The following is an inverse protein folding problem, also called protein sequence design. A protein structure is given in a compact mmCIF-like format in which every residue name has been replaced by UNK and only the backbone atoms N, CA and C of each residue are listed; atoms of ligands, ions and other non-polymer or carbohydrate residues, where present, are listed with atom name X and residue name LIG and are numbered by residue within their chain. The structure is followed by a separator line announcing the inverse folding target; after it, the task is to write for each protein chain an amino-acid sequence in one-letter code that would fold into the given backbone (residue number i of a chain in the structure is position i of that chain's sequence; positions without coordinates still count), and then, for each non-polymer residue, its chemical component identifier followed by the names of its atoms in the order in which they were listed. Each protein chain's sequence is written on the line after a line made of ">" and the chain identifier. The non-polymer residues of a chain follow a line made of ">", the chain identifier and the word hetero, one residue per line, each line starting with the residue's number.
data_IF_654445914782
#
_entry.id   IF_654445914782
#
_cell.length_a   1.000
_cell.length_b   1.000
_cell.length_c   1.000
_cell.angle_alpha   90.00
_cell.angle_beta   90.00
_cell.angle_gamma   90.00
#
_symmetry.space_group_name_H-M   'P 1'
#
loop_
_entity.id
_entity.type
_entity.pdbx_description
1 polymer ?
#
# COMPACT_ATOMS: atom_id res chain seq x y z
N UNK A 1 29.81 -40.46 51.26
CA UNK A 1 30.32 -40.60 49.82
C UNK A 1 29.51 -40.24 48.93
N UNK A 2 27.94 -40.74 49.30
CA UNK A 2 26.94 -41.15 47.95
C UNK A 2 26.08 -39.96 48.11
N UNK A 3 25.99 -38.96 48.85
CA UNK A 3 25.08 -37.53 49.12
C UNK A 3 26.01 -36.54 48.14
N UNK A 4 27.46 -36.78 47.97
CA UNK A 4 28.12 -35.71 47.33
C UNK A 4 27.94 -35.88 45.83
N UNK A 5 27.68 -37.53 45.68
CA UNK A 5 27.87 -38.12 44.05
C UNK A 5 26.01 -37.56 43.69
N UNK A 6 25.03 -37.25 44.70
CA UNK A 6 23.94 -37.57 44.47
C UNK A 6 23.50 -35.78 44.37
N UNK A 7 24.14 -34.98 45.06
CA UNK A 7 24.27 -33.69 44.61
C UNK A 7 24.66 -33.08 43.52
N UNK A 8 25.97 -33.87 43.05
CA UNK A 8 26.58 -33.54 41.75
C UNK A 8 25.88 -34.03 40.91
N UNK A 9 24.73 -34.82 40.98
CA UNK A 9 23.88 -35.60 39.53
C UNK A 9 22.84 -34.42 39.58
N UNK A 10 22.14 -33.86 40.86
CA UNK A 10 21.10 -32.83 41.15
C UNK A 10 21.60 -31.77 39.84
N UNK A 11 23.24 -31.07 40.37
CA UNK A 11 23.41 -29.88 40.12
C UNK A 11 23.43 -29.95 38.57
N UNK A 12 24.05 -31.28 37.62
CA UNK A 12 24.28 -31.09 36.62
C UNK A 12 22.85 -31.38 35.58
N UNK A 13 21.77 -32.18 36.22
CA UNK A 13 20.43 -31.99 35.84
C UNK A 13 20.06 -30.42 35.86
N UNK A 14 19.94 -29.57 36.95
CA UNK A 14 19.69 -28.17 36.88
C UNK A 14 20.35 -27.61 36.02
N UNK A 15 21.62 -28.01 35.86
CA UNK A 15 22.36 -27.07 34.79
C UNK A 15 21.58 -27.38 33.62
N UNK A 16 21.48 -28.71 32.73
CA UNK A 16 20.95 -29.17 31.90
C UNK A 16 19.26 -28.57 31.50
N UNK A 17 18.70 -28.48 32.32
CA UNK A 17 17.16 -27.89 32.69
C UNK A 17 17.45 -26.46 32.29
N UNK A 18 18.37 -25.83 33.09
CA UNK A 18 18.38 -24.08 32.86
C UNK A 18 18.44 -23.69 31.35
N UNK A 19 19.79 -24.30 30.80
CA UNK A 19 20.32 -24.84 29.06
C UNK A 19 18.79 -24.81 28.25
N UNK A 20 18.13 -25.72 28.14
CA UNK A 20 17.07 -26.06 28.35
C UNK A 20 15.80 -24.95 28.01
N UNK A 21 15.50 -24.18 29.13
CA UNK A 21 14.31 -23.43 29.65
C UNK A 21 15.09 -21.57 28.79
N UNK A 22 16.27 -21.52 28.69
CA UNK A 22 17.17 -20.26 28.28
C UNK A 22 17.09 -20.77 26.52
N UNK A 23 17.51 -21.71 25.94
CA UNK A 23 16.90 -22.01 24.63
C UNK A 23 15.62 -21.98 24.15
N UNK A 24 14.55 -22.29 24.91
CA UNK A 24 12.81 -21.96 24.93
C UNK A 24 12.69 -20.36 24.73
N UNK A 25 13.17 -19.70 25.89
CA UNK A 25 13.24 -18.50 25.91
C UNK A 25 13.36 -17.84 24.76
N UNK A 26 14.49 -18.20 23.95
CA UNK A 26 15.01 -17.43 23.31
C UNK A 26 14.56 -18.27 21.84
N UNK A 27 14.24 -18.98 21.74
CA UNK A 27 12.93 -19.60 20.62
C UNK A 27 12.00 -18.56 20.56
N UNK A 28 11.55 -18.87 21.52
CA UNK A 28 10.30 -17.35 21.60
C UNK A 28 10.60 -16.29 21.09
N UNK A 29 11.89 -15.41 21.75
CA UNK A 29 12.10 -14.37 21.08
C UNK A 29 12.33 -14.23 19.60
N UNK A 30 13.00 -15.09 19.45
CA UNK A 30 12.89 -15.35 17.58
C UNK A 30 11.71 -15.28 16.55
N UNK A 31 10.92 -16.20 17.31
CA UNK A 31 9.53 -16.03 16.57
C UNK A 31 8.44 -14.89 16.87
N UNK A 32 8.94 -14.12 18.05
CA UNK A 32 8.02 -12.75 17.76
C UNK A 32 8.47 -11.84 17.00
N UNK A 33 10.17 -11.53 16.81
CA UNK A 33 10.97 -10.85 15.43
C UNK A 33 10.56 -11.52 14.51
N UNK A 34 10.51 -12.59 13.79
CA UNK A 34 9.79 -13.12 12.47
C UNK A 34 8.74 -12.47 12.53
N UNK A 35 7.89 -12.51 12.99
CA UNK A 35 6.35 -12.13 13.01
C UNK A 35 6.30 -10.70 12.92
N UNK A 36 7.23 -9.80 13.84
CA UNK A 36 7.13 -8.23 13.50
C UNK A 36 7.59 -8.48 11.92
N UNK A 37 8.69 -9.35 11.71
CA UNK A 37 9.60 -8.62 10.00
C UNK A 37 8.27 -9.10 9.13
N UNK A 38 7.13 -10.59 9.29
CA UNK A 38 6.65 -10.96 8.36
C UNK A 38 5.34 -9.96 7.66
N UNK A 39 5.03 -8.71 8.94
CA UNK A 39 4.25 -7.55 8.52
C UNK A 39 4.86 -6.49 8.15
N UNK A 40 6.03 -6.20 8.40
CA UNK A 40 6.64 -5.43 7.34
C UNK A 40 6.80 -6.22 6.01
N UNK A 41 7.04 -7.27 6.00
CA UNK A 41 7.77 -7.74 4.73
C UNK A 41 6.35 -7.63 3.59
N UNK A 42 5.21 -8.64 4.42
CA UNK A 42 3.42 -8.37 3.24
C UNK A 42 3.58 -6.88 3.20
N UNK A 43 3.99 -5.78 4.19
CA UNK A 43 3.54 -4.58 3.55
C UNK A 43 4.60 -3.86 2.34
N UNK A 44 5.51 -3.83 2.36
CA UNK A 44 6.81 -3.84 1.63
C UNK A 44 6.03 -4.61 0.43
N UNK A 45 6.16 -5.49 0.40
CA UNK A 45 5.76 -6.34 -1.07
C UNK A 45 5.08 -6.23 -1.27
N UNK A 46 3.79 -5.63 -0.68
CA UNK A 46 2.28 -4.96 -1.69
C UNK A 46 2.63 -3.39 -2.28
N UNK A 47 3.35 -2.50 -1.39
CA UNK A 47 3.75 -1.32 -2.50
C UNK A 47 4.57 -1.96 -3.51
N UNK A 48 5.42 -2.90 -3.97
CA UNK A 48 6.62 -3.20 -4.51
C UNK A 48 5.55 -3.82 -5.61
N UNK A 49 4.33 -4.42 -5.58
CA UNK A 49 3.92 -4.78 -6.34
C UNK A 49 2.13 -3.61 -6.60
N UNK A 50 2.14 -3.04 -6.40
CA UNK A 50 1.09 -1.79 -6.60
C UNK A 50 2.31 -0.49 -6.59
N UNK A 51 3.63 -0.71 -6.48
CA UNK A 51 4.30 0.23 -7.10
C UNK A 51 4.99 -0.24 -8.79
N UNK A 52 5.18 -1.66 -8.79
CA UNK A 52 5.06 -2.20 -10.52
C UNK A 52 3.89 -2.36 -11.38
N UNK A 53 2.86 -2.23 -10.88
CA UNK A 53 1.64 -2.13 -11.64
C UNK A 53 1.55 -0.69 -12.20
N UNK A 54 1.93 0.20 -11.08
CA UNK A 54 1.32 1.53 -12.11
C UNK A 54 2.60 2.08 -13.12
N UNK A 55 3.78 1.94 -12.43
CA UNK A 55 5.02 1.91 -13.75
C UNK A 55 4.50 1.06 -15.37
N UNK A 56 3.67 -0.13 -14.83
CA UNK A 56 3.40 -0.66 -16.26
C UNK A 56 2.17 -0.43 -17.01
N UNK A 57 1.64 0.60 -16.18
CA UNK A 57 0.22 1.12 -17.03
C UNK A 57 0.91 2.78 -16.87
N UNK A 58 2.10 3.64 -16.89
CA UNK A 58 2.47 4.66 -17.34
C UNK A 58 1.99 5.40 -16.47
N UNK A 59 2.19 5.36 -14.60
CA UNK A 59 2.01 6.01 -13.72
C UNK A 59 3.63 6.42 -13.15
N UNK A 60 3.75 7.50 -13.31
CA UNK A 60 5.32 7.93 -12.56
C UNK A 60 5.11 8.20 -11.11
N UNK A 61 6.05 7.34 -11.01
CA UNK A 61 6.13 7.51 -9.56
C UNK A 61 7.27 8.05 -8.94
N UNK A 62 7.01 9.19 -8.05
CA UNK A 62 8.07 9.66 -7.43
C UNK A 62 9.10 9.03 -6.17
N UNK A 63 10.41 9.62 -6.42
CA UNK A 63 11.05 8.70 -5.22
C UNK A 63 11.20 8.94 -3.65
N UNK A 64 10.80 7.91 -2.57
CA UNK A 64 11.24 7.77 -1.43
C UNK A 64 12.55 8.50 -1.22
N UNK A 65 12.72 9.13 -0.66
CA UNK A 65 14.51 9.48 -0.32
C UNK A 65 14.78 8.88 0.97
N UNK A 66 13.66 8.30 2.10
CA UNK A 66 14.73 7.06 3.09
C UNK A 66 14.31 6.00 2.73
N UNK A 67 14.38 5.64 1.30
CA UNK A 67 14.81 4.21 1.08
C UNK A 67 16.00 3.48 1.00
N UNK A 68 17.36 4.15 1.01
CA UNK A 68 18.52 3.75 0.89
C UNK A 68 18.74 3.99 2.43
N UNK A 69 18.76 4.97 3.23
CA UNK A 69 19.12 4.96 4.61
C UNK A 69 18.19 3.54 5.48
N UNK A 70 17.30 3.46 4.92
CA UNK A 70 16.49 1.95 5.46
C UNK A 70 17.05 0.74 5.26
N UNK A 71 17.21 0.99 4.03
CA UNK A 71 17.85 -0.15 3.39
C UNK A 71 19.06 -0.81 3.67
N UNK A 72 19.67 0.33 4.21
CA UNK A 72 21.80 0.33 4.42
C UNK A 72 21.08 -0.29 6.40
N UNK A 73 20.21 0.17 7.23
CA UNK A 73 20.18 -0.11 8.53
C UNK A 73 19.64 -1.37 8.83
N UNK A 74 18.88 -2.05 7.54
CA UNK A 74 18.08 -3.59 7.75
C UNK A 74 19.35 -3.88 7.14
N UNK A 75 20.12 -3.64 6.32
CA UNK A 75 21.32 -4.33 6.19
C UNK A 75 22.17 -4.93 7.14
N UNK A 76 22.79 -4.11 7.43
CA UNK A 76 23.72 -3.54 8.98
C UNK A 76 22.86 -4.61 10.15
N UNK A 77 21.73 -4.69 10.36
CA UNK A 77 21.06 -5.43 11.47
C UNK A 77 21.36 -6.71 11.12
N UNK A 78 20.83 -7.47 9.97
CA UNK A 78 21.03 -8.88 9.08
C UNK A 78 22.62 -9.18 9.43
N UNK A 79 23.69 -8.36 9.04
CA UNK A 79 24.70 -8.29 9.43
C UNK A 79 25.29 -8.85 10.66
N UNK A 80 24.38 -8.23 11.77
CA UNK A 80 24.87 -8.57 13.30
C UNK A 80 24.09 -9.71 13.55
N UNK A 81 23.27 -9.77 12.89
CA UNK A 81 22.16 -11.06 13.53
C UNK A 81 23.03 -12.43 12.89
N UNK A 82 23.41 -12.37 12.04
CA UNK A 82 24.17 -13.65 11.44
C UNK A 82 25.31 -13.46 12.02
N UNK A 83 26.24 -12.98 12.79
CA UNK A 83 27.49 -13.13 13.45
C UNK A 83 27.26 -13.55 14.95
N UNK A 84 25.96 -13.07 15.37
CA UNK A 84 25.52 -13.51 16.53
C UNK A 84 23.58 -14.07 16.63
N UNK A 85 23.45 -14.97 16.03
CA UNK A 85 21.92 -15.46 15.26
C UNK A 85 20.99 -15.46 17.39
N UNK A 86 21.19 -14.20 17.93
CA UNK A 86 20.11 -14.18 19.21
C UNK A 86 19.31 -13.54 18.81
N UNK A 87 18.23 -13.44 19.50
CA UNK A 87 16.97 -12.02 19.59
C UNK A 87 17.52 -10.73 20.64
N UNK A 88 18.51 -11.05 21.44
CA UNK A 88 19.13 -10.00 22.49
C UNK A 88 20.23 -9.24 20.89
N UNK A 89 20.58 -9.75 20.11
CA UNK A 89 21.67 -9.55 19.20
C UNK A 89 20.84 -7.88 17.95
N UNK A 90 19.62 -8.34 18.13
CA UNK A 90 18.28 -7.24 17.66
C UNK A 90 18.05 -6.30 18.03
N UNK A 91 17.66 -6.88 19.53
CA UNK A 91 17.16 -6.09 20.85
C UNK A 91 17.79 -5.12 21.43
N UNK A 92 18.92 -5.09 21.34
CA UNK A 92 19.37 -4.39 22.23
C UNK A 92 19.89 -3.34 22.18
N UNK A 93 19.29 -2.35 23.18
CA UNK A 93 19.50 -1.08 23.10
C UNK A 93 18.15 -0.52 22.88
N UNK A 94 18.21 0.19 22.03
CA UNK A 94 17.32 1.23 21.15
C UNK A 94 17.25 0.53 19.45
N UNK A 95 18.37 -0.52 19.51
CA UNK A 95 18.27 -1.10 17.65
C UNK A 95 17.19 -0.82 16.72
N UNK A 96 16.24 -2.25 17.51
CA UNK A 96 15.35 -2.93 17.01
C UNK A 96 14.35 -1.90 16.68
N UNK A 97 13.49 -0.53 17.96
CA UNK A 97 12.79 0.08 17.62
C UNK A 97 12.98 1.06 17.17
N UNK A 98 14.21 1.75 16.46
CA UNK A 98 14.73 2.27 15.58
C UNK A 98 14.61 2.19 14.37
N UNK A 99 15.41 0.30 14.11
CA UNK A 99 14.84 -0.29 13.05
C UNK A 99 13.25 -0.26 12.33
N UNK A 100 12.53 -0.91 13.83
CA UNK A 100 11.10 -0.10 12.93
C UNK A 100 9.96 0.90 12.51
N UNK A 101 10.76 1.51 13.50
CA UNK A 101 10.33 2.80 13.16
C UNK A 101 10.83 3.66 11.70
N UNK A 102 11.68 3.06 11.34
CA UNK A 102 12.29 3.76 9.59
C UNK A 102 10.97 2.83 8.76
N UNK A 103 11.23 1.73 9.02
CA UNK A 103 10.20 0.64 8.18
C UNK A 103 8.86 1.56 8.28
N UNK A 104 8.32 1.31 9.45
CA UNK A 104 6.95 1.78 9.67
C UNK A 104 7.10 3.42 8.55
N UNK A 105 7.73 4.54 8.78
CA UNK A 105 8.14 5.68 8.30
C UNK A 105 8.34 6.01 6.65
N UNK A 106 8.96 4.63 6.21
CA UNK A 106 9.01 4.27 4.58
C UNK A 106 7.73 3.54 4.19
N UNK A 107 7.33 2.77 5.06
CA UNK A 107 6.08 2.44 4.34
C UNK A 107 5.02 3.37 4.34
N UNK A 108 4.84 4.26 5.57
CA UNK A 108 3.64 5.13 4.99
C UNK A 108 4.21 6.38 3.89
N UNK A 109 5.72 6.64 3.96
CA UNK A 109 5.73 7.27 2.98
C UNK A 109 5.41 7.22 1.45
N UNK A 110 5.88 5.66 1.45
CA UNK A 110 5.58 5.28 0.06
C UNK A 110 4.25 5.11 0.00
N UNK A 111 3.07 4.50 0.68
CA UNK A 111 1.99 5.01 0.82
C UNK A 111 1.00 6.17 0.41
N UNK A 112 1.42 7.17 1.11
CA UNK A 112 1.31 8.57 0.44
C UNK A 112 1.61 8.74 -0.92
N UNK A 113 2.98 8.66 -1.34
CA UNK A 113 3.72 9.14 -2.32
C UNK A 113 2.76 8.45 -3.35
N UNK A 114 2.76 7.25 -3.13
CA UNK A 114 2.26 6.16 -4.53
C UNK A 114 0.31 6.81 -4.74
N UNK A 115 -0.37 6.91 -3.55
CA UNK A 115 -1.44 7.62 -3.73
C UNK A 115 -1.41 8.78 -4.28
N UNK A 116 -0.75 10.00 -4.30
CA UNK A 116 -0.71 11.31 -4.80
C UNK A 116 -0.05 11.01 -6.20
N UNK A 117 0.94 10.38 -6.50
CA UNK A 117 1.04 10.10 -7.88
C UNK A 117 0.06 9.70 -8.58
N UNK A 118 -0.45 8.46 -8.04
CA UNK A 118 -2.25 7.94 -8.65
C UNK A 118 -3.29 8.53 -8.64
N UNK A 119 -3.16 9.85 -7.91
CA UNK A 119 -4.16 11.07 -8.29
C UNK A 119 -4.15 12.05 -9.02
N UNK A 120 -2.47 12.37 -9.41
CA UNK A 120 -2.23 12.94 -10.42
C UNK A 120 -2.46 12.15 -11.75
N UNK A 121 -1.77 11.00 -11.91
CA UNK A 121 -2.07 10.14 -12.92
C UNK A 121 -3.75 10.55 -13.35
N UNK A 122 -4.29 10.28 -12.34
CA UNK A 122 -5.89 9.86 -12.75
C UNK A 122 -6.16 11.00 -13.33
N UNK A 123 -6.00 12.34 -13.02
CA UNK A 123 -6.71 13.76 -12.69
C UNK A 123 -5.99 14.32 -14.63
N UNK A 124 -4.57 13.71 -14.95
CA UNK A 124 -4.14 13.74 -16.36
C UNK A 124 -4.73 13.01 -17.28
N UNK A 125 -4.97 11.65 -17.03
CA UNK A 125 -5.11 10.61 -18.05
C UNK A 125 -6.36 10.11 -18.43
N UNK A 126 -7.49 10.01 -17.40
CA UNK A 126 -8.50 9.97 -17.56
C UNK A 126 -9.86 10.68 -17.54
N UNK A 127 -11.36 10.42 -18.03
CA UNK A 127 -11.87 11.35 -17.98
C UNK A 127 -12.11 12.60 -17.48
N UNK A 128 -11.70 13.77 -17.61
CA UNK A 128 -12.08 14.98 -16.73
C UNK A 128 -13.20 15.59 -16.59
N UNK A 129 -13.97 15.01 -17.04
CA UNK A 129 -15.21 15.43 -17.39
C UNK A 129 -16.27 16.23 -15.87
N UNK A 130 -17.57 17.15 -16.13
CA UNK A 130 -18.16 17.38 -14.86
C UNK A 130 -18.84 16.07 -14.13
N UNK A 131 -18.96 16.24 -12.87
CA UNK A 131 -19.57 15.83 -12.11
C UNK A 131 -21.33 15.73 -12.49
N UNK A 132 -22.22 14.03 -11.93
CA UNK A 132 -23.41 14.01 -13.25
C UNK A 132 -24.27 15.39 -12.59
N UNK A 133 -24.37 16.15 -11.49
CA UNK A 133 -25.49 17.07 -10.71
C UNK A 133 -24.60 18.46 -11.61
N UNK A 134 -23.56 18.53 -11.56
CA UNK A 134 -23.06 19.74 -12.37
C UNK A 134 -23.19 19.54 -14.07
N UNK A 135 -23.17 18.39 -14.83
CA UNK A 135 -23.50 18.38 -15.57
C UNK A 135 -25.11 18.50 -16.31
N UNK A 136 -25.89 18.02 -15.42
CA UNK A 136 -27.46 17.71 -15.51
C UNK A 136 -27.79 19.50 -15.50
N UNK A 137 -26.83 20.39 -14.79
CA UNK A 137 -27.30 21.68 -14.78
C UNK A 137 -27.49 22.36 -15.91
N UNK A 138 -26.23 21.78 -16.90
CA UNK A 138 -26.03 22.52 -18.18
C UNK A 138 -27.11 22.40 -18.98
N UNK A 139 -27.64 20.97 -19.16
CA UNK A 139 -28.22 20.32 -20.25
C UNK A 139 -30.01 20.83 -20.49
N UNK A 140 -30.26 20.94 -21.74
CA UNK A 140 -31.46 20.71 -22.20
C UNK A 140 -32.42 19.61 -21.58
N UNK A 141 -33.62 19.95 -20.65
CA UNK A 141 -34.51 19.19 -20.69
C UNK A 141 -34.90 18.05 -21.96
N UNK A 142 -34.47 17.28 -22.71
CA UNK A 142 -34.82 16.31 -23.34
C UNK A 142 -34.80 14.85 -23.04
N UNK A 143 -35.71 14.23 -23.76
CA UNK A 143 -35.90 12.54 -23.42
C UNK A 143 -34.43 12.02 -23.94
N UNK A 144 -34.04 12.54 -24.75
CA UNK A 144 -32.54 12.04 -24.96
C UNK A 144 -31.58 11.96 -24.21
N UNK A 145 -31.63 13.29 -23.42
CA UNK A 145 -30.40 13.72 -22.72
C UNK A 145 -30.64 13.30 -20.87
N UNK A 146 -32.38 12.74 -20.71
CA UNK A 146 -32.33 11.87 -19.31
C UNK A 146 -31.79 10.77 -19.27
N UNK A 147 -31.87 10.16 -21.16
CA UNK A 147 -31.73 8.59 -21.17
C UNK A 147 -30.05 8.75 -20.75
N UNK A 148 -29.31 9.63 -21.56
CA UNK A 148 -27.76 9.61 -21.59
C UNK A 148 -27.34 10.21 -20.34
N UNK A 149 -28.05 10.91 -19.31
CA UNK A 149 -28.25 11.12 -18.11
C UNK A 149 -27.56 10.14 -16.98
N UNK A 150 -28.83 9.19 -17.18
CA UNK A 150 -28.84 8.09 -16.18
C UNK A 150 -27.70 6.92 -16.67
N UNK A 151 -27.58 7.02 -18.03
CA UNK A 151 -26.21 6.17 -18.61
C UNK A 151 -25.13 7.12 -17.94
N UNK A 152 -24.92 8.02 -18.10
CA UNK A 152 -23.54 8.94 -17.46
C UNK A 152 -23.51 8.71 -16.13
N UNK A 153 -24.57 8.78 -14.84
CA UNK A 153 -24.46 8.75 -13.90
C UNK A 153 -23.75 7.05 -13.15
N UNK A 154 -24.51 6.08 -14.30
CA UNK A 154 -24.07 4.98 -13.78
C UNK A 154 -22.66 4.70 -14.26
N UNK A 155 -22.44 4.89 -15.31
CA UNK A 155 -20.41 4.89 -15.58
C UNK A 155 -19.72 6.01 -14.80
N UNK A 156 -20.04 6.71 -14.56
CA UNK A 156 -19.52 7.66 -13.38
C UNK A 156 -19.40 7.46 -11.97
N UNK A 157 -20.30 6.81 -11.54
CA UNK A 157 -20.24 6.38 -10.32
C UNK A 157 -19.37 5.43 -10.33
N UNK A 158 -19.25 4.00 -10.82
CA UNK A 158 -18.02 3.07 -11.71
C UNK A 158 -16.75 3.99 -11.49
N UNK A 159 -16.55 4.75 -12.22
CA UNK A 159 -15.74 5.38 -12.70
C UNK A 159 -14.78 6.00 -11.51
N UNK A 160 -15.45 7.27 -10.71
CA UNK A 160 -14.84 8.18 -9.76
C UNK A 160 -14.44 7.42 -8.66
N UNK A 161 -14.21 6.44 -8.05
CA UNK A 161 -14.45 5.07 -7.32
C UNK A 161 -12.61 4.89 -7.60
N UNK A 162 -12.45 4.82 -8.71
CA UNK A 162 -11.09 4.31 -8.99
C UNK A 162 -9.89 5.83 -8.25
N UNK A 163 -10.46 7.15 -8.17
CA UNK A 163 -9.59 7.97 -8.62
C UNK A 163 -9.38 7.57 -6.46
N UNK A 164 -9.65 7.13 -5.27
CA UNK A 164 -9.61 6.94 -4.56
C UNK A 164 -9.15 5.33 -4.20
N UNK A 165 -9.81 4.44 -4.65
CA UNK A 165 -9.08 3.42 -5.00
C UNK A 165 -8.51 2.79 -6.05
N UNK A 166 -6.59 3.36 -6.27
CA UNK A 166 -6.72 2.84 -7.37
C UNK A 166 -7.00 1.17 -7.75
N UNK A 167 -6.32 0.63 -9.04
CA UNK A 167 -6.81 -0.20 -9.23
C UNK A 167 -5.20 -1.31 -9.27
N UNK A 168 -5.57 -2.24 -8.49
CA UNK A 168 -5.09 -3.52 -8.12
C UNK A 168 -5.00 -4.39 -9.09
N UNK A 169 -5.19 -4.81 -10.35
CA UNK A 169 -4.69 -5.71 -11.27
C UNK A 169 -4.88 -4.76 -12.32
N UNK A 170 -4.19 -5.27 -13.91
CA UNK A 170 -4.13 -5.00 -15.11
C UNK A 170 -5.55 -5.03 -15.65
N UNK A 171 -6.37 -5.98 -15.42
CA UNK A 171 -7.97 -5.72 -15.74
C UNK A 171 -8.55 -4.71 -15.24
N UNK A 172 -8.34 -4.36 -13.76
CA UNK A 172 -8.67 -3.24 -13.28
C UNK A 172 -8.64 -1.72 -13.90
N UNK A 173 -7.05 -1.82 -14.70
CA UNK A 173 -6.71 -0.92 -15.37
C UNK A 173 -7.54 -0.71 -16.68
N UNK A 174 -7.81 -2.13 -17.38
CA UNK A 174 -8.71 -1.92 -18.42
C UNK A 174 -9.75 -1.59 -18.33
N UNK A 175 -10.65 -2.15 -17.33
CA UNK A 175 -12.10 -1.48 -17.34
C UNK A 175 -11.94 0.16 -16.61
N UNK A 176 -10.83 0.06 -16.12
CA UNK A 176 -10.88 2.25 -15.87
C UNK A 176 -10.83 2.84 -17.25
N UNK A 177 -9.76 1.89 -18.05
CA UNK A 177 -9.84 2.78 -19.51
C UNK A 177 -10.69 2.61 -20.54
N UNK A 178 -11.66 1.92 -19.89
CA UNK A 178 -13.15 1.51 -20.85
C UNK A 178 -13.73 2.25 -20.51
N UNK A 179 -14.13 2.52 -18.91
CA UNK A 179 -15.04 3.64 -17.97
C UNK A 179 -14.97 4.49 -18.92
N UNK A 180 -13.68 5.62 -18.93
CA UNK A 180 -12.92 6.39 -19.31
C UNK A 180 -13.37 6.91 -20.69
N UNK A 181 -13.52 5.69 -22.08
CA UNK A 181 -13.76 6.32 -23.03
C UNK A 181 -15.36 6.26 -23.31
N UNK A 182 -16.13 5.07 -22.68
CA UNK A 182 -17.83 5.27 -22.48
C UNK A 182 -17.77 6.39 -22.01
N UNK A 183 -17.54 6.95 -20.90
CA UNK A 183 -18.01 8.84 -20.55
C UNK A 183 -17.55 9.46 -21.27
N UNK A 184 -16.66 9.04 -22.52
CA UNK A 184 -16.18 10.36 -23.29
C UNK A 184 -16.38 10.11 -24.35
N UNK A 185 -17.63 9.39 -24.40
CA UNK A 185 -18.57 8.84 -26.27
C UNK A 185 -20.09 9.45 -25.31
N UNK A 186 -20.11 9.74 -24.37
CA UNK A 186 -21.86 10.15 -24.38
C UNK A 186 -21.85 11.82 -24.87
N UNK A 187 -22.60 12.00 -25.62
CA UNK A 187 -22.92 13.12 -26.07
C UNK A 187 -24.30 13.49 -25.61
N UNK A 188 -24.47 15.11 -25.21
CA UNK A 188 -25.25 15.44 -24.95
C UNK A 188 -25.62 16.69 -25.53
N UNK A 189 -26.95 17.14 -25.46
CA UNK A 189 -27.81 18.34 -26.06
C UNK A 189 -27.48 19.54 -25.08
N UNK A 190 -26.75 20.28 -24.88
CA UNK A 190 -26.34 21.61 -24.74
C UNK A 190 -27.55 22.65 -24.65
N UNK A 191 -28.29 23.01 -23.26
CA UNK A 191 -29.14 24.57 -23.54
C UNK A 191 -28.39 25.44 -24.47
N UNK A 192 -28.58 25.86 -25.33
CA UNK A 192 -28.26 27.12 -25.96
C UNK A 192 -28.83 28.47 -25.56
N UNK A 193 -28.27 29.12 -24.95
CA UNK A 193 -29.05 30.37 -24.58
C UNK A 193 -30.16 31.16 -26.01
N UNK A 194 -31.16 30.85 -24.96
CA UNK A 194 -32.21 31.74 -25.64
C UNK A 194 -31.43 33.05 -26.57
N UNK A 195 -30.57 33.65 -26.15
CA UNK A 195 -29.99 34.89 -26.79
C UNK A 195 -29.07 34.38 -28.23
N UNK A 196 -28.46 33.40 -27.98
CA UNK A 196 -28.14 32.61 -29.28
C UNK A 196 -28.44 31.85 -30.28
N UNK A 197 -29.84 31.43 -29.85
CA UNK A 197 -30.78 30.74 -30.51
C UNK A 197 -31.54 31.42 -32.02
N UNK A 198 -31.60 32.85 -31.63
CA UNK A 198 -31.83 34.07 -32.04
C UNK A 198 -30.80 34.28 -33.43
N UNK A 199 -29.06 34.02 -33.08
CA UNK A 199 -28.58 34.35 -34.10
C UNK A 199 -28.09 33.21 -35.11
N UNK A 200 -28.54 31.97 -34.74
CA UNK A 200 -28.44 30.78 -35.50
C UNK A 200 -29.40 30.60 -36.34
#
# INVERSE_FOLDING_TARGET
>A
MALLADATKTCERLQILRTIAEGAEEAKAIESLRVELAEFATSVNGLACSGALFHENGVSLSAVSDLANTQESVQKSLERFLKAPKATTLRQGTRWTTLTAKLETLVDKTKVAQSGDWQRHFEQHFFGGLPPAKREATLAKTPENERALKRYRELYQSFIQYRTKPPTSAEDFQKLHLLSQQLTAIKFQEDVPEAVRKFL
#
